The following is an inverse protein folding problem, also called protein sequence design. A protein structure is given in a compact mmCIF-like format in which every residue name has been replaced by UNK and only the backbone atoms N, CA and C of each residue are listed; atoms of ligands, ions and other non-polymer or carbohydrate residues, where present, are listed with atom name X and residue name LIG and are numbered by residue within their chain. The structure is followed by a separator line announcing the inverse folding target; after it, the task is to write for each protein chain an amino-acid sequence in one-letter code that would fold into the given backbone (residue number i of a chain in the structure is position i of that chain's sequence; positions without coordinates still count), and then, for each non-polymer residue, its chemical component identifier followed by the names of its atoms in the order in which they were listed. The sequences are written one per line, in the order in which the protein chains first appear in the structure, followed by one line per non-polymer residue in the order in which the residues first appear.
data_IF_132059487319
#
_entry.id   IF_132059487319
#
_cell.length_a   1.000
_cell.length_b   1.000
_cell.length_c   1.000
_cell.angle_alpha   90.00
_cell.angle_beta   90.00
_cell.angle_gamma   90.00
#
_symmetry.space_group_name_H-M   'P 1'
#
loop_
_entity.id
_entity.type
_entity.pdbx_description
1 polymer ?
#
# COMPACT_ATOMS: atom_id res chain seq x y z
N UNK A 1 -8.94 -5.15 -32.23
CA UNK A 1 -9.40 -6.20 -31.02
C UNK A 1 -8.73 -6.56 -29.53
N UNK A 2 -7.49 -5.30 -29.47
CA UNK A 2 -6.19 -5.41 -29.10
C UNK A 2 -6.04 -4.74 -27.79
N UNK A 3 -6.28 -3.59 -27.57
CA UNK A 3 -6.13 -2.24 -27.19
C UNK A 3 -6.95 -2.04 -25.70
N UNK A 4 -8.43 -3.33 -25.97
CA UNK A 4 -9.14 -2.73 -25.00
C UNK A 4 -8.21 -4.30 -23.55
N UNK A 5 -7.71 -5.20 -23.72
CA UNK A 5 -6.73 -5.88 -22.89
C UNK A 5 -5.78 -5.17 -21.98
N UNK A 6 -5.14 -4.23 -23.03
CA UNK A 6 -4.27 -3.52 -22.73
C UNK A 6 -4.51 -2.49 -21.33
N UNK A 7 -5.36 -1.58 -21.72
CA UNK A 7 -6.16 -0.92 -21.24
C UNK A 7 -7.23 -1.19 -19.45
N UNK A 8 -7.41 -2.21 -19.65
CA UNK A 8 -7.63 -3.17 -18.44
C UNK A 8 -6.50 -3.92 -17.44
N UNK A 9 -5.34 -4.24 -18.04
CA UNK A 9 -4.08 -4.72 -17.27
C UNK A 9 -3.67 -3.36 -17.13
N UNK A 10 -3.55 -1.95 -17.35
CA UNK A 10 -3.00 -0.67 -17.00
C UNK A 10 -3.99 -0.54 -15.44
N UNK A 11 -5.06 -0.58 -15.86
CA UNK A 11 -6.45 -0.18 -14.98
C UNK A 11 -6.13 -1.29 -13.64
N UNK A 12 -6.18 -2.44 -13.94
CA UNK A 12 -6.14 -3.43 -12.61
C UNK A 12 -4.65 -3.03 -12.18
N UNK A 13 -3.43 -3.04 -12.73
CA UNK A 13 -1.98 -2.49 -11.98
C UNK A 13 -2.04 -1.23 -11.20
N UNK A 14 -3.10 0.02 -12.13
CA UNK A 14 -3.19 1.12 -11.20
C UNK A 14 -3.88 0.86 -9.95
N UNK A 15 -5.21 -0.32 -9.70
CA UNK A 15 -6.04 -0.60 -8.79
C UNK A 15 -5.12 -0.78 -7.55
N UNK A 16 -4.24 -1.95 -7.81
CA UNK A 16 -3.36 -2.50 -7.23
C UNK A 16 -2.50 -2.02 -6.90
N UNK A 17 -1.58 -0.60 -7.11
CA UNK A 17 -0.35 -0.17 -6.93
C UNK A 17 -1.81 0.83 -5.45
N UNK A 18 -3.04 1.25 -6.26
CA UNK A 18 -3.66 1.87 -4.97
C UNK A 18 -3.86 1.45 -3.68
N UNK A 19 -4.38 0.04 -3.87
CA UNK A 19 -4.79 -0.87 -2.71
C UNK A 19 -4.04 -1.32 -1.92
N UNK A 20 -2.51 -1.22 -2.77
CA UNK A 20 -1.52 -1.46 -1.76
C UNK A 20 -0.55 -0.49 -0.96
N UNK A 21 -1.08 0.81 -1.19
CA UNK A 21 -1.05 2.39 -1.01
C UNK A 21 -1.64 2.08 0.14
N UNK A 22 -3.00 2.30 -0.10
CA UNK A 22 -4.17 2.42 0.71
C UNK A 22 -4.24 1.26 1.74
N UNK A 23 -4.11 0.04 2.05
CA UNK A 23 -3.76 -0.74 2.87
C UNK A 23 -2.66 -0.39 3.76
N UNK A 24 -1.34 -0.02 3.20
CA UNK A 24 -0.08 0.49 3.99
C UNK A 24 -0.50 1.65 4.70
N UNK A 25 -1.28 2.54 4.67
CA UNK A 25 -1.69 3.66 4.93
C UNK A 25 -2.48 3.52 5.93
N UNK A 26 -3.87 2.74 5.90
CA UNK A 26 -4.67 2.10 6.71
C UNK A 26 -3.93 1.23 7.98
N UNK A 27 -3.46 0.34 8.15
CA UNK A 27 -2.21 -0.29 8.46
C UNK A 27 -1.36 0.70 9.54
N UNK A 28 -1.12 1.87 9.35
CA UNK A 28 -0.19 2.78 9.63
C UNK A 28 -0.95 3.21 10.66
N UNK A 29 -2.16 3.94 9.98
CA UNK A 29 -3.05 4.94 11.13
C UNK A 29 -3.68 4.00 12.12
N UNK A 30 -3.86 2.49 11.79
CA UNK A 30 -4.41 1.71 13.07
C UNK A 30 -3.83 1.72 13.70
N UNK A 31 -2.71 1.78 13.61
CA UNK A 31 -1.18 1.61 14.49
C UNK A 31 -0.93 2.43 15.56
N UNK A 32 -0.71 3.77 14.44
CA UNK A 32 -1.23 5.27 15.25
C UNK A 32 -2.86 5.23 16.63
N UNK A 33 -3.60 5.14 15.65
CA UNK A 33 -5.02 4.72 16.60
C UNK A 33 -4.93 4.22 17.47
N UNK A 34 -4.25 3.00 17.66
CA UNK A 34 -4.08 2.16 18.66
C UNK A 34 -2.95 2.38 19.79
N UNK A 35 -1.75 3.84 19.75
CA UNK A 35 -1.16 3.64 20.58
C UNK A 35 0.14 2.53 20.29
N UNK A 36 0.13 1.92 19.77
CA UNK A 36 1.15 1.06 19.07
C UNK A 36 2.71 0.99 18.95
N UNK A 37 2.87 1.90 19.27
CA UNK A 37 4.33 3.01 18.95
C UNK A 37 5.48 1.40 18.81
N UNK A 38 5.70 0.77 19.08
CA UNK A 38 6.65 -0.39 19.04
C UNK A 38 6.32 -1.07 17.01
N UNK A 39 4.49 -1.14 17.00
CA UNK A 39 4.28 -1.86 15.61
C UNK A 39 4.21 -0.52 14.65
N UNK A 40 4.06 1.03 14.93
CA UNK A 40 4.99 1.94 13.61
C UNK A 40 6.80 1.97 14.02
N UNK A 41 7.30 2.05 15.42
CA UNK A 41 8.51 2.15 14.32
C UNK A 41 9.08 0.88 13.94
N UNK A 42 8.23 -0.42 14.23
CA UNK A 42 8.68 -1.59 12.81
C UNK A 42 7.91 -1.64 11.81
N UNK A 43 6.97 -1.17 11.20
CA UNK A 43 6.08 -0.48 9.98
C UNK A 43 7.46 0.51 9.60
N UNK A 44 7.83 1.43 9.95
CA UNK A 44 8.57 2.62 9.56
C UNK A 44 10.06 1.84 9.19
N UNK A 45 10.69 1.20 10.28
CA UNK A 45 11.74 0.42 9.84
C UNK A 45 12.01 -0.28 8.63
N UNK A 46 10.89 -1.05 8.43
CA UNK A 46 10.18 -1.93 7.00
C UNK A 46 10.20 -1.07 5.74
N UNK A 47 9.36 0.07 5.93
CA UNK A 47 9.41 0.91 4.80
C UNK A 47 10.90 1.56 4.34
N UNK A 48 11.61 1.92 5.64
CA UNK A 48 13.02 2.64 5.30
C UNK A 48 14.01 1.86 4.86
N UNK A 49 13.59 -0.01 4.85
CA UNK A 49 14.41 -0.56 4.57
C UNK A 49 14.07 -1.60 3.47
N UNK A 50 13.13 -1.16 2.76
CA UNK A 50 12.84 -1.44 1.25
C UNK A 50 12.36 -0.39 0.38
N UNK A 51 13.19 0.70 0.52
CA UNK A 51 13.43 1.98 -0.32
C UNK A 51 15.31 2.01 -0.74
#
# INVERSE_FOLDING_TARGET
MSQNRHRAMSAATEIHKQNIKRNIEYRLEIAKSRGDERLIRQLEAEMKYCT
#
